data_IF_270498705899
#
_entry.id   IF_270498705899
#
_cell.length_a   1.000
_cell.length_b   1.000
_cell.length_c   1.000
_cell.angle_alpha   90.00
_cell.angle_beta   90.00
_cell.angle_gamma   90.00
#
_symmetry.space_group_name_H-M   'P 1'
#
loop_
_entity.id
_entity.type
_entity.pdbx_description
1 polymer ?
#
# COMPACT_ATOMS: atom_id res chain seq x y z
N UNK A 1 -18.72 2.96 -22.36
CA UNK A 1 -18.94 4.12 -22.18
C UNK A 1 -17.74 4.04 -21.29
N UNK A 2 -16.82 5.16 -21.47
CA UNK A 2 -16.13 5.18 -20.08
C UNK A 2 -16.56 6.30 -19.28
N UNK A 3 -16.53 5.33 -18.11
CA UNK A 3 -17.07 6.56 -16.87
C UNK A 3 -15.80 8.00 -16.35
N UNK A 4 -15.66 8.74 -17.14
CA UNK A 4 -15.21 10.01 -16.85
C UNK A 4 -15.33 10.50 -15.48
N UNK A 5 -14.77 10.31 -14.33
CA UNK A 5 -15.21 11.10 -13.12
C UNK A 5 -14.85 12.72 -13.44
N UNK A 6 -15.59 13.09 -13.65
CA UNK A 6 -15.60 14.79 -13.55
C UNK A 6 -15.54 15.12 -12.06
N UNK A 7 -14.35 15.58 -11.58
CA UNK A 7 -14.39 16.64 -10.61
C UNK A 7 -15.03 18.06 -10.57
N UNK A 8 -16.44 18.36 -10.02
CA UNK A 8 -16.56 19.80 -10.42
C UNK A 8 -15.96 20.39 -9.18
N UNK A 9 -15.31 21.84 -9.82
CA UNK A 9 -14.62 23.11 -8.81
C UNK A 9 -15.38 23.62 -8.67
N UNK A 10 -16.44 23.88 -7.24
CA UNK A 10 -17.01 24.69 -7.00
C UNK A 10 -16.57 26.08 -6.78
N UNK A 11 -16.18 26.98 -7.34
CA UNK A 11 -15.74 28.20 -6.45
C UNK A 11 -17.04 29.00 -6.20
N UNK A 12 -17.02 29.06 -5.07
CA UNK A 12 -18.32 29.95 -4.04
C UNK A 12 -17.64 31.53 -3.74
N UNK A 13 -17.52 32.35 -4.90
CA UNK A 13 -17.76 33.85 -4.47
C UNK A 13 -18.44 34.21 -3.27
N UNK A 14 -18.48 34.61 -2.34
CA UNK A 14 -19.07 35.27 -1.64
C UNK A 14 -18.86 36.72 -1.46
N UNK A 15 -19.95 37.43 -2.24
CA UNK A 15 -19.96 39.38 -2.50
C UNK A 15 -20.44 39.35 -1.13
N UNK A 16 -19.99 40.19 -0.07
CA UNK A 16 -20.68 41.10 1.34
C UNK A 16 -20.96 42.44 0.74
N UNK A 17 -21.98 42.61 0.18
CA UNK A 17 -22.03 44.16 0.49
C UNK A 17 -22.08 44.34 1.78
N UNK A 18 -21.58 45.72 2.00
CA UNK A 18 -21.60 46.50 3.01
C UNK A 18 -22.80 47.94 2.65
N UNK A 19 -23.86 48.34 3.65
CA UNK A 19 -24.31 49.29 3.17
C UNK A 19 -24.00 50.29 4.33
N UNK A 20 -23.47 51.68 3.50
CA UNK A 20 -23.30 53.25 4.41
C UNK A 20 -24.11 53.52 4.73
N UNK A 21 -23.73 54.01 6.30
CA UNK A 21 -24.35 55.33 6.72
C UNK A 21 -23.84 55.83 7.29
N UNK A 22 -23.75 57.26 7.38
CA UNK A 22 -22.64 58.35 7.55
C UNK A 22 -23.11 58.77 9.05
N UNK A 23 -22.75 59.21 9.99
CA UNK A 23 -22.57 60.91 10.70
C UNK A 23 -21.51 60.89 11.66
N UNK A 24 -20.50 62.13 11.65
CA UNK A 24 -20.09 63.05 12.28
C UNK A 24 -18.55 62.97 13.03
N UNK A 25 -17.99 63.83 12.58
CA UNK A 25 -16.53 64.37 13.13
C UNK A 25 -15.90 64.13 14.85
N UNK A 26 -14.98 63.21 14.84
CA UNK A 26 -13.94 63.74 16.00
C UNK A 26 -12.69 63.54 16.19
N UNK A 27 -11.49 64.88 15.70
CA UNK A 27 -10.38 64.45 15.46
C UNK A 27 -9.89 63.50 16.87
N UNK A 28 -8.81 62.86 16.75
CA UNK A 28 -8.09 62.10 17.28
C UNK A 28 -7.16 61.81 16.70
N UNK A 29 -5.63 61.98 16.83
CA UNK A 29 -4.24 61.52 15.90
C UNK A 29 -4.01 60.34 15.00
N UNK A 30 -3.34 60.78 14.47
CA UNK A 30 -2.95 59.60 13.39
C UNK A 30 -2.00 58.81 13.98
N UNK A 31 -2.21 57.67 14.31
CA UNK A 31 -1.00 56.45 14.69
C UNK A 31 -0.78 55.87 13.03
N UNK A 32 -0.43 56.25 12.35
CA UNK A 32 0.37 55.14 10.89
C UNK A 32 0.69 54.21 10.93
N UNK A 33 0.40 53.36 11.69
CA UNK A 33 0.66 51.19 12.03
C UNK A 33 -0.36 51.03 10.73
N UNK A 34 0.40 51.27 9.28
CA UNK A 34 0.23 50.06 8.20
C UNK A 34 0.10 48.80 8.51
N UNK A 35 -1.16 48.20 9.10
CA UNK A 35 -1.90 47.08 9.50
C UNK A 35 -1.12 46.15 7.96
N UNK A 36 0.06 45.76 7.99
CA UNK A 36 0.49 44.73 6.75
C UNK A 36 -0.32 43.59 7.09
N UNK A 37 -1.24 43.36 5.73
CA UNK A 37 -1.93 42.30 5.89
C UNK A 37 -1.06 41.18 6.08
N UNK A 38 -1.51 40.47 7.72
CA UNK A 38 -1.24 38.84 7.28
C UNK A 38 -1.00 37.83 5.83
N UNK A 39 0.05 38.08 4.94
CA UNK A 39 0.78 36.69 4.32
C UNK A 39 0.63 35.57 4.86
N UNK A 40 -0.30 35.10 5.24
CA UNK A 40 -0.23 33.74 5.43
C UNK A 40 1.29 33.34 4.21
N UNK A 41 2.39 33.19 4.83
CA UNK A 41 3.17 32.56 4.03
C UNK A 41 2.92 30.97 3.35
N UNK A 42 2.35 30.96 1.83
CA UNK A 42 1.98 29.66 1.13
C UNK A 42 3.28 28.83 1.61
N UNK A 43 3.02 27.59 2.72
CA UNK A 43 3.95 27.05 3.16
C UNK A 43 4.68 25.92 1.63
N UNK A 44 5.28 26.36 1.15
CA UNK A 44 5.87 25.39 0.13
C UNK A 44 6.81 24.21 0.35
N UNK A 45 6.20 23.05 -0.49
CA UNK A 45 6.90 22.01 -0.25
C UNK A 45 6.36 21.41 1.28
N UNK A 46 5.08 21.18 1.33
CA UNK A 46 4.58 20.58 2.61
C UNK A 46 4.05 19.18 2.15
N UNK A 47 4.36 18.96 0.85
CA UNK A 47 3.43 17.42 0.19
C UNK A 47 4.53 16.98 -0.31
N UNK A 48 4.64 15.63 -0.58
CA UNK A 48 5.67 14.60 -0.81
C UNK A 48 5.40 13.26 -1.87
N UNK A 49 6.00 12.95 -2.53
CA UNK A 49 5.73 11.86 -3.20
C UNK A 49 7.34 10.77 -2.93
N UNK A 50 7.18 9.96 -2.72
CA UNK A 50 8.45 8.89 -3.40
C UNK A 50 7.89 7.49 -3.98
N UNK A 51 9.14 6.74 -4.85
CA UNK A 51 8.83 5.90 -5.52
C UNK A 51 10.17 4.88 -5.14
N UNK A 52 9.53 3.61 -4.98
CA UNK A 52 11.09 2.75 -4.55
C UNK A 52 10.64 1.63 -5.21
N UNK A 53 11.10 0.43 -4.52
CA UNK A 53 11.49 -0.97 -4.62
C UNK A 53 11.19 -1.83 -3.27
N UNK A 54 10.76 -2.93 -3.04
CA UNK A 54 10.86 -3.72 -2.22
C UNK A 54 11.40 -4.75 -2.36
N UNK A 55 11.74 -5.75 -1.17
CA UNK A 55 11.96 -7.35 -0.91
C UNK A 55 11.00 -7.52 -0.35
N UNK A 56 10.31 -8.66 0.01
CA UNK A 56 9.52 -9.20 0.96
C UNK A 56 9.90 -10.65 1.43
N UNK A 57 10.17 -10.71 3.19
CA UNK A 57 9.79 -12.25 3.23
C UNK A 57 8.36 -12.32 4.11
N UNK A 58 8.12 -13.83 3.99
CA UNK A 58 7.35 -14.42 4.67
C UNK A 58 7.11 -14.91 5.62
N UNK A 59 6.50 -14.68 7.07
CA UNK A 59 6.61 -16.02 7.69
C UNK A 59 5.88 -17.04 7.31
N UNK A 60 5.54 -18.74 7.52
CA UNK A 60 5.21 -19.69 7.35
C UNK A 60 3.75 -19.84 7.81
N UNK A 61 2.79 -20.04 7.28
CA UNK A 61 1.27 -19.50 7.47
C UNK A 61 0.03 -20.64 7.03
N UNK A 62 -0.24 -20.23 7.77
CA UNK A 62 -1.44 -21.80 7.47
C UNK A 62 -2.64 -21.05 6.73
N UNK A 63 -2.51 -21.82 5.78
CA UNK A 63 -4.00 -21.59 4.54
C UNK A 63 -5.37 -22.29 5.05
N UNK A 64 -6.48 -22.21 5.65
CA UNK A 64 -8.03 -22.80 5.77
C UNK A 64 -8.22 -23.00 4.57
N UNK A 65 -9.15 -23.98 3.62
CA UNK A 65 -9.78 -24.20 2.61
C UNK A 65 -11.31 -24.81 2.94
N UNK A 66 -12.22 -23.78 2.48
CA UNK A 66 -13.49 -24.09 2.31
C UNK A 66 -13.85 -24.32 1.11
N UNK A 67 -14.85 -25.38 0.51
CA UNK A 67 -15.09 -25.37 -0.37
C UNK A 67 -16.72 -26.50 -0.20
N UNK A 68 -17.64 -26.10 0.45
CA UNK A 68 -19.13 -26.84 1.01
C UNK A 68 -19.52 -27.30 -0.07
N UNK A 69 -19.51 -27.03 -1.16
CA UNK A 69 -20.53 -28.30 -2.38
C UNK A 69 -19.12 -29.41 -2.83
N UNK A 70 -17.84 -29.28 -2.56
CA UNK A 70 -17.43 -30.21 -2.45
C UNK A 70 -17.19 -31.10 -1.42
N UNK A 71 -17.49 -30.79 -0.42
CA UNK A 71 -17.76 -31.22 0.87
C UNK A 71 -15.75 -30.91 1.71
N UNK A 72 -15.34 -30.13 1.72
CA UNK A 72 -14.05 -30.00 1.82
C UNK A 72 -14.19 -28.52 2.42
N UNK A 73 -13.43 -28.97 4.01
CA UNK A 73 -12.65 -27.85 4.93
C UNK A 73 -11.60 -28.52 5.57
N UNK A 74 -10.50 -28.40 5.08
CA UNK A 74 -9.40 -28.36 5.56
C UNK A 74 -8.22 -27.11 5.73
N UNK A 75 -7.23 -27.40 6.49
CA UNK A 75 -5.86 -26.31 6.73
C UNK A 75 -5.04 -26.96 6.08
N UNK A 76 -4.41 -26.33 5.32
CA UNK A 76 -2.98 -26.44 4.58
C UNK A 76 -2.03 -25.50 6.11
N UNK A 77 -0.95 -26.33 6.65
CA UNK A 77 -0.30 -26.03 7.73
C UNK A 77 1.08 -25.50 7.27
N UNK A 78 1.47 -24.27 7.70
CA UNK A 78 3.36 -23.86 7.83
C UNK A 78 3.34 -23.93 6.59
N UNK A 79 2.53 -23.30 5.72
CA UNK A 79 2.68 -23.20 4.01
C UNK A 79 4.16 -21.97 3.82
N UNK A 80 5.27 -22.28 3.35
CA UNK A 80 6.24 -21.35 3.04
C UNK A 80 5.46 -20.41 1.85
N UNK A 81 6.51 -19.23 1.12
CA UNK A 81 6.29 -18.67 0.41
C UNK A 81 6.87 -17.37 0.29
N UNK A 82 7.67 -17.26 -1.20
CA UNK A 82 8.21 -15.58 -1.25
C UNK A 82 7.92 -15.04 -2.29
N UNK A 83 8.39 -13.74 -2.05
CA UNK A 83 8.14 -12.81 -2.92
C UNK A 83 8.32 -12.94 -4.27
N UNK A 84 8.55 -13.61 -4.67
CA UNK A 84 9.15 -14.33 -6.34
C UNK A 84 9.84 -12.58 -6.77
N UNK A 85 10.35 -12.17 -6.06
CA UNK A 85 11.29 -10.75 -7.10
C UNK A 85 12.23 -11.13 -7.68
N UNK A 86 12.19 -10.70 -8.97
CA UNK A 86 13.07 -10.34 -10.22
C UNK A 86 14.24 -10.29 -9.51
N UNK A 87 15.25 -10.72 -10.14
CA UNK A 87 16.77 -10.44 -9.71
C UNK A 87 16.97 -8.90 -10.08
N UNK A 88 17.96 -8.60 -9.78
CA UNK A 88 18.62 -6.68 -9.74
C UNK A 88 18.54 -6.09 -10.86
N UNK A 89 19.08 -7.40 -12.17
CA UNK A 89 19.28 -6.98 -13.73
C UNK A 89 18.10 -7.57 -14.14
N UNK A 90 17.24 -7.65 -13.69
CA UNK A 90 15.80 -8.28 -14.58
C UNK A 90 15.05 -6.67 -14.09
N UNK A 91 15.27 -6.34 -12.94
CA UNK A 91 14.63 -5.16 -12.59
C UNK A 91 14.72 -4.25 -12.94
N UNK A 92 16.47 -3.89 -13.13
CA UNK A 92 16.68 -2.94 -14.40
C UNK A 92 16.04 -2.72 -15.36
N UNK A 93 16.18 -3.75 -15.81
CA UNK A 93 15.63 -3.93 -17.28
C UNK A 93 14.39 -3.69 -17.60
N UNK A 94 13.77 -4.48 -16.75
CA UNK A 94 11.68 -3.93 -16.32
C UNK A 94 11.88 -1.99 -16.50
N UNK A 95 13.10 -1.41 -15.51
CA UNK A 95 12.55 0.04 -15.46
C UNK A 95 12.92 0.65 -16.55
N UNK A 96 14.29 0.29 -17.26
CA UNK A 96 14.52 0.67 -18.43
C UNK A 96 13.62 0.62 -19.89
N UNK A 97 12.78 -0.27 -19.58
CA UNK A 97 11.92 -0.90 -20.47
C UNK A 97 10.26 -0.12 -20.16
N UNK A 98 9.97 0.78 -19.21
CA UNK A 98 9.10 1.44 -18.57
C UNK A 98 8.06 0.28 -18.43
N UNK A 99 8.34 -1.19 -18.14
CA UNK A 99 7.64 -1.42 -17.22
C UNK A 99 7.51 -1.93 -15.70
N UNK A 100 7.37 -0.84 -15.29
CA UNK A 100 6.74 -0.38 -13.73
C UNK A 100 6.21 -1.28 -12.69
N UNK A 101 5.55 -1.92 -12.97
CA UNK A 101 4.49 -3.22 -12.47
C UNK A 101 4.99 -4.64 -12.24
N UNK A 102 6.55 -4.85 -13.00
CA UNK A 102 7.48 -6.09 -13.06
C UNK A 102 7.90 -6.35 -11.44
N UNK A 103 8.47 -4.92 -11.15
CA UNK A 103 9.70 -5.06 -10.15
C UNK A 103 8.55 -4.87 -8.78
N UNK A 104 8.85 -5.28 -7.56
CA UNK A 104 7.83 -4.85 -6.23
C UNK A 104 7.74 -3.06 -6.22
N UNK A 105 6.75 -2.50 -6.54
CA UNK A 105 6.73 -0.83 -6.26
C UNK A 105 6.25 -0.82 -4.90
N UNK A 106 6.93 0.27 -4.16
CA UNK A 106 6.57 1.43 -3.36
C UNK A 106 6.07 2.25 -3.88
N UNK A 107 4.82 2.77 -3.43
CA UNK A 107 4.30 4.68 -3.97
C UNK A 107 3.73 5.05 -2.65
N UNK A 108 4.38 6.01 -2.62
CA UNK A 108 3.85 7.10 -1.05
C UNK A 108 3.46 8.18 -1.86
N UNK A 109 2.62 8.96 -1.27
CA UNK A 109 2.00 10.44 -1.28
C UNK A 109 1.61 10.85 -0.33
N UNK A 110 2.67 11.70 0.72
CA UNK A 110 1.97 12.38 2.32
C UNK A 110 2.36 13.69 2.10
N UNK A 111 1.71 14.60 3.27
CA UNK A 111 1.80 15.75 3.27
C UNK A 111 2.09 16.18 4.81
N UNK A 112 2.83 17.02 4.95
CA UNK A 112 3.51 17.36 6.52
C UNK A 112 2.44 18.10 7.07
N UNK A 113 2.21 18.49 8.51
CA UNK A 113 1.40 18.81 9.01
C UNK A 113 1.98 19.85 10.16
N UNK A 114 3.04 19.81 10.00
CA UNK A 114 3.59 21.16 10.72
C UNK A 114 5.11 21.35 9.33
N UNK A 115 5.53 23.02 10.16
CA UNK A 115 6.40 23.74 8.84
C UNK A 115 8.22 22.34 9.21
N UNK A 116 7.95 22.18 10.73
CA UNK A 116 9.05 21.56 10.65
C UNK A 116 9.53 20.22 10.08
N UNK A 117 8.03 19.77 9.40
CA UNK A 117 8.27 18.69 8.70
C UNK A 117 8.74 16.97 9.59
N UNK A 118 8.30 17.51 10.80
CA UNK A 118 8.22 16.19 12.02
C UNK A 118 6.92 15.32 11.85
N UNK A 119 6.27 15.25 11.51
CA UNK A 119 4.87 15.07 11.49
C UNK A 119 4.03 14.66 10.15
N UNK A 120 4.22 13.66 9.30
CA UNK A 120 2.69 13.22 8.25
C UNK A 120 2.03 12.03 8.06
N UNK A 121 0.77 12.74 7.56
CA UNK A 121 0.06 11.51 7.02
C UNK A 121 -0.02 11.47 5.56
N UNK A 122 0.55 9.71 5.37
CA UNK A 122 0.57 9.34 4.11
C UNK A 122 -0.13 8.15 3.95
N UNK A 123 -0.36 8.19 2.03
CA UNK A 123 -0.69 6.84 1.81
C UNK A 123 0.06 6.49 1.12
N UNK A 124 -0.12 4.80 1.01
CA UNK A 124 0.66 3.94 0.37
C UNK A 124 0.20 2.95 -0.36
N UNK A 125 0.85 2.64 -1.16
CA UNK A 125 0.77 1.45 -1.97
C UNK A 125 2.17 0.64 -2.22
N UNK A 126 2.20 -0.65 -1.56
CA UNK A 126 3.28 -1.65 -1.79
C UNK A 126 2.73 -3.00 -2.18
N UNK A 127 3.31 -2.78 -3.64
CA UNK A 127 3.41 -3.95 -4.51
C UNK A 127 3.52 -5.11 -4.06
N UNK A 128 3.21 -5.89 -3.56
CA UNK A 128 4.19 -7.30 -2.83
C UNK A 128 3.48 -8.58 -3.80
N UNK A 129 4.50 -9.54 -3.66
CA UNK A 129 4.06 -11.07 -4.49
C UNK A 129 4.23 -12.27 -3.42
N UNK A 130 2.78 -12.64 -3.39
CA UNK A 130 3.13 -14.09 -2.38
C UNK A 130 2.89 -15.30 -3.54
N UNK A 131 3.78 -15.90 -3.22
CA UNK A 131 3.86 -17.14 -4.12
C UNK A 131 4.51 -18.22 -3.39
N UNK A 132 3.46 -19.58 -3.08
CA UNK A 132 3.23 -21.10 -2.56
C UNK A 132 5.01 -21.28 -2.87
N UNK A 133 5.82 -22.06 -1.92
CA UNK A 133 7.20 -22.23 -2.77
C UNK A 133 6.94 -23.72 -2.85
N UNK A 134 7.31 -24.16 -4.14
CA UNK A 134 6.53 -25.23 -4.93
C UNK A 134 7.82 -26.56 -4.29
N UNK A 135 7.60 -27.37 -4.11
CA UNK A 135 8.10 -28.77 -3.60
C UNK A 135 8.07 -28.61 -2.21
N UNK A 136 7.55 -27.89 -1.69
CA UNK A 136 7.84 -27.72 -0.39
C UNK A 136 6.51 -29.42 0.27
N UNK A 137 6.87 -29.53 1.28
CA UNK A 137 5.89 -30.93 2.21
C UNK A 137 5.34 -30.02 3.73
N UNK A 138 3.77 -29.92 3.31
CA UNK A 138 3.25 -29.56 4.57
C UNK A 138 2.08 -30.71 5.05
N UNK A 139 2.02 -30.51 6.51
CA UNK A 139 1.11 -31.44 6.69
C UNK A 139 -0.50 -30.63 6.59
N UNK A 140 -1.63 -31.60 6.18
CA UNK A 140 -3.23 -31.27 5.85
C UNK A 140 -4.26 -31.83 7.00
N UNK A 141 -4.69 -30.97 7.01
CA UNK A 141 -5.95 -31.44 8.44
C UNK A 141 -7.48 -30.82 8.04
N UNK A 142 -8.47 -31.95 8.38
CA UNK A 142 -9.62 -31.44 8.22
C UNK A 142 -10.41 -32.28 7.89
N UNK A 143 -11.27 -32.13 6.77
CA UNK A 143 -12.46 -32.77 5.75
C UNK A 143 -11.95 -32.61 3.97
N UNK A 144 -11.86 -33.31 3.39
CA UNK A 144 -12.21 -33.55 2.06
C UNK A 144 -12.84 -34.84 1.56
N UNK A 145 -13.89 -34.01 0.59
CA UNK A 145 -14.82 -35.00 0.14
C UNK A 145 -16.01 -35.66 1.26
N UNK A 146 -16.15 -34.59 2.40
CA UNK A 146 -16.72 -35.50 3.36
C UNK A 146 -15.99 -36.34 3.68
N UNK A 147 -14.71 -36.71 4.14
CA UNK A 147 -14.14 -37.55 4.87
C UNK A 147 -12.75 -36.85 5.19
N UNK A 148 -12.65 -37.23 6.95
CA UNK A 148 -11.72 -36.73 7.32
C UNK A 148 -10.34 -37.36 7.17
N UNK A 149 -9.67 -35.91 7.08
CA UNK A 149 -7.99 -36.19 6.39
C UNK A 149 -6.92 -35.29 7.58
N UNK A 150 -5.83 -36.29 7.53
CA UNK A 150 -5.07 -35.94 8.65
C UNK A 150 -3.91 -36.79 7.61
N UNK A 151 -3.17 -35.89 6.80
CA UNK A 151 -1.80 -36.24 5.67
C UNK A 151 -1.02 -35.45 5.87
N UNK A 152 0.34 -35.90 4.74
CA UNK A 152 1.50 -34.88 4.21
C UNK A 152 1.61 -34.63 2.91
N UNK A 153 1.07 -33.31 2.03
CA UNK A 153 1.34 -33.13 0.90
C UNK A 153 2.67 -32.78 0.36
N UNK A 154 2.94 -33.16 -0.60
CA UNK A 154 4.33 -32.23 -1.47
C UNK A 154 3.13 -31.49 -2.60
N UNK A 155 3.89 -29.87 -2.34
CA UNK A 155 2.94 -28.40 -2.72
C UNK A 155 3.88 -28.31 -4.21
N UNK A 156 2.72 -28.73 -5.11
CA UNK A 156 3.30 -27.86 -6.25
C UNK A 156 1.96 -27.81 -7.00
N UNK A 157 2.60 -27.31 -8.55
CA UNK A 157 1.20 -26.44 -9.40
C UNK A 157 -0.28 -27.60 -9.61
N UNK A 158 -0.10 -28.27 -9.27
CA UNK A 158 -1.87 -29.33 -9.31
C UNK A 158 -2.09 -29.27 -8.25
N UNK A 159 -1.62 -30.14 -7.01
CA UNK A 159 -1.93 -30.33 -5.59
C UNK A 159 -2.50 -28.99 -5.04
N UNK A 160 -1.45 -28.06 -5.00
CA UNK A 160 -1.90 -26.66 -4.28
C UNK A 160 -0.49 -25.72 -4.63
N UNK A 161 -1.49 -24.79 -5.56
CA UNK A 161 -0.62 -23.72 -5.81
C UNK A 161 -1.82 -22.75 -5.51
N UNK A 162 -1.29 -21.54 -4.47
CA UNK A 162 -1.64 -20.52 -3.76
C UNK A 162 -0.78 -19.22 -4.08
N UNK A 163 -1.29 -18.35 -4.85
CA UNK A 163 -0.78 -17.51 -5.55
C UNK A 163 -1.49 -15.53 -5.57
N UNK A 164 -0.62 -14.96 -5.03
CA UNK A 164 -1.20 -13.69 -5.46
C UNK A 164 -0.19 -12.98 -6.07
N UNK A 165 0.38 -13.35 -7.47
CA UNK A 165 1.34 -12.92 -8.34
C UNK A 165 1.75 -11.85 -9.03
N UNK A 166 0.50 -10.98 -9.23
CA UNK A 166 0.38 -9.89 -9.82
C UNK A 166 -0.56 -8.98 -8.64
N UNK A 167 0.33 -9.45 -7.25
CA UNK A 167 0.08 -8.14 -6.48
C UNK A 167 -0.68 -8.47 -5.14
N UNK A 168 -0.07 -8.73 -4.45
CA UNK A 168 -0.59 -8.87 -2.53
C UNK A 168 -0.63 -7.36 -2.56
N UNK A 169 -1.35 -6.58 -2.88
CA UNK A 169 -1.08 -5.39 -2.73
C UNK A 169 -1.47 -4.48 -1.42
N UNK A 170 -0.85 -4.08 -0.55
CA UNK A 170 -1.13 -3.39 0.80
C UNK A 170 -1.00 -1.89 0.48
N UNK A 171 -2.57 -1.63 0.68
CA UNK A 171 -2.55 -0.06 0.34
C UNK A 171 -3.42 0.28 1.85
N UNK A 172 -2.26 1.09 2.40
CA UNK A 172 -2.30 1.70 3.48
C UNK A 172 -2.19 3.53 3.63
N UNK A 173 -2.71 3.85 4.88
CA UNK A 173 -2.68 5.35 5.71
C UNK A 173 -2.10 4.96 6.67
N UNK A 174 -1.08 6.24 6.90
CA UNK A 174 0.19 5.82 7.61
C UNK A 174 -0.30 7.18 8.62
N UNK A 175 0.34 7.44 9.77
CA UNK A 175 0.94 8.19 10.56
C UNK A 175 2.59 8.27 10.21
N UNK A 176 3.25 9.22 10.56
CA UNK A 176 4.48 9.03 9.47
C UNK A 176 5.44 10.29 10.41
N UNK A 177 6.51 9.81 11.54
CA UNK A 177 7.48 11.00 12.19
C UNK A 177 8.63 11.23 11.32
N UNK A 178 9.65 11.79 11.36
CA UNK A 178 10.81 12.39 11.28
C UNK A 178 11.17 13.20 12.25
N UNK A 179 12.82 12.20 12.47
CA UNK A 179 13.27 13.23 13.30
C UNK A 179 14.91 13.08 12.68
N UNK A 180 15.38 14.37 12.95
CA UNK A 180 16.47 14.75 12.97
C UNK A 180 17.29 13.72 13.53
N UNK A 181 18.75 13.86 12.82
CA UNK A 181 19.79 13.19 13.62
C UNK A 181 21.06 13.43 13.50
N UNK A 182 21.37 14.18 11.89
CA UNK A 182 22.96 14.85 11.71
C UNK A 182 22.70 15.36 10.67
N UNK A 183 23.01 16.61 10.29
CA UNK A 183 23.48 17.68 9.35
C UNK A 183 22.77 18.53 9.79
N UNK A 184 22.39 19.43 8.53
CA UNK A 184 21.89 21.09 8.30
C UNK A 184 20.26 20.33 8.28
N UNK A 185 19.72 20.37 8.85
CA UNK A 185 18.24 20.64 9.36
C UNK A 185 17.12 21.59 7.94
N UNK A 186 16.58 20.25 7.28
CA UNK A 186 15.92 20.79 6.28
C UNK A 186 16.50 20.98 4.78
N UNK A 187 18.28 20.50 4.81
CA UNK A 187 18.86 21.26 3.79
C UNK A 187 19.85 19.88 2.79
N UNK A 188 20.36 19.86 1.94
CA UNK A 188 21.24 18.43 1.84
C UNK A 188 22.29 18.06 2.64
N UNK A 189 22.14 17.17 2.61
CA UNK A 189 23.16 16.60 3.55
C UNK A 189 22.27 16.21 5.18
N UNK A 190 20.98 16.66 5.31
CA UNK A 190 20.42 16.05 6.32
C UNK A 190 20.15 14.62 6.57
N UNK A 191 20.51 14.24 7.88
CA UNK A 191 20.25 12.58 7.85
C UNK A 191 18.83 12.18 8.78
N UNK A 192 17.65 11.80 8.62
CA UNK A 192 16.58 11.78 9.33
C UNK A 192 16.33 10.41 9.84
N UNK A 193 16.21 10.28 11.57
CA UNK A 193 15.24 9.08 11.07
C UNK A 193 14.25 9.10 11.00
N UNK A 194 13.02 7.46 9.97
CA UNK A 194 11.91 7.53 9.77
C UNK A 194 10.90 6.35 10.71
N UNK A 195 9.63 7.07 10.87
CA UNK A 195 9.12 5.74 11.53
C UNK A 195 7.23 5.83 11.33
N UNK A 196 7.27 5.16 10.59
CA UNK A 196 5.68 4.48 10.19
C UNK A 196 4.95 3.78 11.14
N UNK A 197 3.77 4.16 11.34
CA UNK A 197 2.73 3.06 11.67
C UNK A 197 0.98 3.44 10.69
N UNK A 198 0.73 2.33 10.35
CA UNK A 198 -0.59 2.32 9.57
C UNK A 198 -1.24 1.03 9.70
N UNK A 199 -2.30 1.09 8.84
CA UNK A 199 -3.29 -0.15 8.56
C UNK A 199 -4.31 0.51 7.05
N UNK A 200 -4.86 -0.44 6.81
CA UNK A 200 -5.29 -0.44 5.48
C UNK A 200 -5.98 -1.96 4.85
N UNK A 201 -6.14 -2.05 3.39
CA UNK A 201 -6.87 -2.73 3.19
C UNK A 201 -5.36 -3.98 2.39
N UNK A 202 -6.03 -5.10 1.84
CA UNK A 202 -5.64 -6.07 1.02
C UNK A 202 -5.94 -5.93 -0.73
N UNK A 203 -5.34 -5.46 -1.33
CA UNK A 203 -5.91 -5.55 -3.25
C UNK A 203 -5.24 -6.31 -3.29
N UNK A 204 -5.17 -7.73 -3.34
CA UNK A 204 -4.59 -9.04 -3.98
C UNK A 204 -5.25 -9.26 -5.47
N UNK A 205 -4.43 -9.93 -6.45
CA UNK A 205 -4.79 -10.34 -7.46
C UNK A 205 -4.09 -11.59 -7.12
N UNK A 206 -5.39 -12.74 -7.34
CA UNK A 206 -5.15 -14.11 -6.67
C UNK A 206 -5.74 -15.42 -7.91
N UNK A 207 -4.50 -15.85 -8.23
CA UNK A 207 -4.99 -17.41 -9.44
C UNK A 207 -4.50 -18.31 -8.50
N UNK A 208 -5.31 -19.10 -7.81
CA UNK A 208 -5.05 -20.48 -7.15
C UNK A 208 -5.29 -21.82 -8.10
N UNK A 209 -4.42 -22.71 -7.85
CA UNK A 209 -4.52 -24.10 -8.66
C UNK A 209 -4.87 -24.93 -7.22
N UNK A 210 -6.01 -25.86 -6.88
CA UNK A 210 -5.75 -26.78 -5.93
C UNK A 210 -6.99 -27.77 -6.00
N UNK A 211 -5.45 -29.05 -6.33
CA UNK A 211 -6.13 -30.36 -6.94
C UNK A 211 -6.51 -30.06 -8.30
N UNK A 212 -6.12 -29.44 -8.88
CA UNK A 212 -5.91 -29.79 -10.24
C UNK A 212 -6.97 -28.27 -10.70
N UNK A 213 -8.01 -27.71 -9.99
CA UNK A 213 -8.53 -26.77 -10.34
C UNK A 213 -8.44 -25.38 -9.58
N UNK A 214 -8.35 -24.46 -11.09
CA UNK A 214 -7.96 -23.17 -10.71
C UNK A 214 -9.58 -22.10 -10.70
N UNK A 215 -9.20 -20.85 -9.93
CA UNK A 215 -10.73 -20.01 -9.58
C UNK A 215 -10.38 -19.73 -10.79
N UNK A 216 -11.57 -19.35 -10.90
CA UNK A 216 -12.49 -17.61 -11.54
C UNK A 216 -12.15 -16.38 -11.16
N UNK A 217 -11.01 -15.99 -12.24
CA UNK A 217 -10.79 -14.30 -12.09
C UNK A 217 -10.91 -13.97 -13.04
N UNK A 218 -11.15 -12.54 -12.72
CA UNK A 218 -12.20 -11.48 -13.50
C UNK A 218 -11.43 -10.89 -14.85
N UNK A 219 -11.78 -10.43 -16.16
CA UNK A 219 -11.09 -10.21 -17.18
C UNK A 219 -10.23 -8.89 -16.59
N UNK A 220 -9.18 -8.97 -17.37
CA UNK A 220 -8.04 -7.53 -17.01
C UNK A 220 -7.94 -6.50 -16.64
N UNK A 221 -8.75 -5.87 -17.97
CA UNK A 221 -9.41 -4.79 -17.72
C UNK A 221 -10.48 -4.27 -19.15
N UNK A 222 -11.36 -3.85 -18.75
CA UNK A 222 -12.52 -3.03 -19.87
C UNK A 222 -13.78 -3.91 -20.09
N UNK A 223 -13.76 -5.28 -19.58
CA UNK A 223 -15.31 -5.82 -20.15
C UNK A 223 -16.51 -5.96 -19.18
N UNK A 224 -16.14 -5.87 -17.96
CA UNK A 224 -17.19 -5.32 -17.09
C UNK A 224 -16.70 -5.09 -15.72
N UNK A 225 -17.65 -4.19 -15.17
CA UNK A 225 -17.01 -3.72 -13.90
C UNK A 225 -15.79 -3.22 -12.83
N UNK A 226 -15.15 -2.90 -13.70
CA UNK A 226 -13.63 -2.24 -12.82
C UNK A 226 -13.73 -2.84 -11.33
N UNK A 227 -13.07 -3.98 -10.86
CA UNK A 227 -12.19 -3.44 -10.06
C UNK A 227 -12.65 -3.42 -8.57
N UNK A 228 -13.37 -4.25 -7.82
CA UNK A 228 -12.98 -4.61 -6.53
C UNK A 228 -14.12 -5.69 -6.01
N UNK A 229 -15.08 -6.31 -6.59
CA UNK A 229 -15.26 -7.14 -6.84
C UNK A 229 -15.02 -8.77 -6.49
N UNK A 230 -14.92 -10.19 -5.50
CA UNK A 230 -15.13 -11.27 -5.55
C UNK A 230 -14.55 -12.05 -6.72
N UNK A 231 -14.86 -11.60 -7.82
CA UNK A 231 -13.97 -12.28 -8.59
C UNK A 231 -13.38 -11.69 -10.10
N UNK A 232 -13.53 -10.33 -9.63
CA UNK A 232 -12.52 -9.06 -10.40
C UNK A 232 -11.23 -9.59 -10.38
N UNK A 233 -10.84 -8.56 -11.53
CA UNK A 233 -9.06 -9.18 -11.56
C UNK A 233 -8.74 -8.89 -10.20
N UNK A 234 -8.63 -7.41 -9.64
CA UNK A 234 -8.01 -6.80 -8.06
C UNK A 234 -9.80 -7.03 -6.49
N UNK A 235 -9.07 -7.58 -6.47
CA UNK A 235 -10.51 -8.17 -5.11
C UNK A 235 -9.64 -7.48 -3.75
N UNK A 236 -10.40 -6.32 -3.26
CA UNK A 236 -10.41 -6.44 -1.55
C UNK A 236 -10.99 -7.64 -0.93
N UNK A 237 -9.63 -8.26 -0.27
CA UNK A 237 -9.93 -9.32 0.92
C UNK A 237 -9.44 -9.52 1.94
N UNK A 238 -9.46 -8.22 2.44
CA UNK A 238 -8.76 -8.52 3.91
C UNK A 238 -8.18 -6.75 4.60
N UNK A 239 -7.71 -6.89 5.35
CA UNK A 239 -7.13 -5.79 6.23
C UNK A 239 -5.35 -5.90 6.36
N UNK A 240 -4.82 -5.09 6.65
CA UNK A 240 -3.69 -5.25 7.24
C UNK A 240 -2.75 -3.85 7.76
N UNK A 241 -2.04 -3.91 8.57
CA UNK A 241 -1.53 -3.14 9.37
C UNK A 241 -0.05 -3.28 9.84
N UNK A 242 0.62 -2.46 9.85
CA UNK A 242 1.98 -2.49 10.06
C UNK A 242 3.18 -1.54 10.35
N UNK A 243 4.26 -1.64 10.57
CA UNK A 243 4.89 -0.97 11.29
C UNK A 243 6.61 -0.55 10.11
N UNK A 244 7.17 0.71 10.02
CA UNK A 244 7.86 1.01 9.10
C UNK A 244 9.24 1.81 9.78
N UNK A 245 10.06 1.39 10.21
CA UNK A 245 11.25 2.07 10.43
C UNK A 245 12.76 2.36 9.55
N UNK A 246 13.39 3.48 9.47
CA UNK A 246 14.56 3.50 8.42
C UNK A 246 15.12 4.60 9.02
N UNK A 247 15.57 4.85 7.86
CA UNK A 247 16.49 6.74 7.20
C UNK A 247 16.24 7.36 6.51
N UNK A 248 16.53 8.46 6.57
CA UNK A 248 15.84 9.43 5.38
C UNK A 248 16.94 10.44 4.67
N UNK A 249 17.91 10.64 3.47
CA UNK A 249 18.91 11.27 3.51
C UNK A 249 18.70 12.58 2.81
N UNK A 250 18.70 13.49 2.90
CA UNK A 250 18.48 14.43 1.81
C UNK A 250 19.37 14.93 0.79
N UNK A 251 19.33 14.73 -0.39
CA UNK A 251 20.58 15.57 -1.27
C UNK A 251 20.07 16.54 -1.98
N UNK A 252 18.77 17.10 -2.06
CA UNK A 252 18.86 18.40 -2.53
C UNK A 252 17.60 19.03 -1.66
N UNK A 253 17.90 20.13 -1.94
CA UNK A 253 16.72 20.69 -1.20
C UNK A 253 14.79 20.20 -0.69
N UNK A 254 14.82 19.10 -2.33
CA UNK A 254 13.40 18.85 -2.40
C UNK A 254 13.84 17.20 -2.90
N UNK A 255 14.71 16.78 -2.83
CA UNK A 255 15.00 15.29 -3.26
C UNK A 255 15.60 14.50 -2.09
N UNK A 256 14.83 13.19 -1.31
CA UNK A 256 15.86 12.71 -0.47
C UNK A 256 15.54 11.13 -1.12
N UNK A 257 16.16 10.33 -0.53
CA UNK A 257 16.47 8.52 -0.45
C UNK A 257 16.03 8.07 1.07
N UNK A 258 15.40 7.06 0.98
CA UNK A 258 14.77 6.50 2.18
C UNK A 258 15.24 4.85 1.60
N UNK A 259 16.00 4.35 3.10
CA UNK A 259 15.91 3.19 3.35
C UNK A 259 15.50 2.71 4.84
N UNK A 260 14.63 2.01 4.44
CA UNK A 260 13.18 1.15 5.41
C UNK A 260 12.90 -0.36 5.75
N UNK A 261 12.97 -0.75 7.00
CA UNK A 261 12.21 -1.96 7.29
C UNK A 261 10.76 -2.03 7.58
N UNK A 262 10.23 -2.64 7.09
CA UNK A 262 8.89 -2.65 7.53
C UNK A 262 8.02 -3.61 8.05
N UNK A 263 7.62 -4.24 9.21
CA UNK A 263 6.73 -5.60 9.54
C UNK A 263 4.96 -5.17 9.27
N UNK A 264 4.54 -6.15 8.72
CA UNK A 264 3.35 -5.98 8.60
C UNK A 264 3.01 -6.86 8.61
N UNK A 265 1.22 -7.33 9.10
CA UNK A 265 0.54 -8.15 9.34
C UNK A 265 -0.54 -7.86 8.10
N UNK A 266 -0.96 -9.23 7.69
CA UNK A 266 -2.30 -8.71 6.69
C UNK A 266 -3.11 -10.52 6.82
N UNK A 267 -4.48 -9.99 7.12
CA UNK A 267 -5.90 -10.97 7.09
C UNK A 267 -6.44 -11.17 5.91
N UNK A 268 -6.11 -12.16 5.35
CA UNK A 268 -6.84 -12.36 4.04
C UNK A 268 -8.12 -13.18 4.82
N UNK A 269 -9.25 -12.68 3.76
CA UNK A 269 -10.58 -13.48 3.72
C UNK A 269 -11.41 -13.87 2.92
N UNK A 270 -11.54 -14.99 2.76
CA UNK A 270 -12.62 -15.49 1.34
C UNK A 270 -11.87 -14.99 0.09
N UNK A 271 -10.59 -15.54 0.19
CA UNK A 271 -9.58 -15.71 -1.08
C UNK A 271 -10.36 -16.24 -1.88
N UNK A 272 -10.56 -16.34 -3.01
CA UNK A 272 -11.56 -16.91 -4.25
C UNK A 272 -10.74 -18.38 -4.56
N UNK A 273 -10.89 -19.43 -4.26
CA UNK A 273 -10.62 -20.74 -4.87
C UNK A 273 -11.79 -21.44 -5.58
N UNK A 274 -11.14 -22.65 -6.16
CA UNK A 274 -12.59 -23.08 -7.25
C UNK A 274 -13.75 -23.49 -6.44
N UNK A 275 -14.80 -23.12 -6.41
CA UNK A 275 -16.40 -23.18 -6.26
C UNK A 275 -16.09 -23.46 -4.31
N UNK A 276 -14.99 -22.52 -3.56
CA UNK A 276 -15.24 -22.11 -2.15
C UNK A 276 -14.12 -20.41 -2.09
N UNK A 277 -13.31 -20.62 -0.66
CA UNK A 277 -12.48 -19.81 -1.04
C UNK A 277 -11.62 -20.41 0.37
N UNK A 278 -10.73 -19.65 0.51
CA UNK A 278 -9.17 -19.91 1.62
C UNK A 278 -9.22 -18.63 2.41
N UNK A 279 -9.00 -19.03 3.44
CA UNK A 279 -8.54 -17.96 4.78
C UNK A 279 -6.88 -17.72 4.91
N UNK A 280 -6.31 -16.95 5.28
CA UNK A 280 -4.87 -16.87 5.74
C UNK A 280 -4.35 -15.61 6.63
N UNK A 281 -3.83 -15.65 7.61
CA UNK A 281 -3.28 -14.42 8.59
C UNK A 281 -1.70 -14.63 7.77
N UNK A 282 -1.14 -13.59 7.52
CA UNK A 282 0.66 -13.36 6.99
C UNK A 282 0.84 -12.29 7.83
N UNK A 283 2.24 -13.14 7.97
CA UNK A 283 3.50 -11.29 8.50
C UNK A 283 4.19 -11.55 7.56
N UNK A 284 4.25 -10.86 7.15
CA UNK A 284 5.72 -9.98 6.46
C UNK A 284 6.54 -9.12 6.74
N UNK A 285 7.91 -9.43 6.03
CA UNK A 285 9.17 -8.18 6.51
C UNK A 285 9.09 -7.78 5.20
N UNK A 286 9.51 -6.43 5.10
CA UNK A 286 9.69 -5.65 3.75
C UNK A 286 10.96 -4.88 4.09
N UNK A 287 12.09 -4.80 3.66
CA UNK A 287 12.83 -4.06 3.20
C UNK A 287 12.48 -2.93 2.00
N UNK A 288 13.05 -1.51 2.02
CA UNK A 288 12.41 -0.36 1.07
C UNK A 288 13.51 0.25 0.54
N UNK A 289 14.15 0.45 -0.41
CA UNK A 289 14.85 1.37 -0.82
C UNK A 289 13.91 2.52 -1.96
N UNK A 290 14.05 3.70 -1.72
CA UNK A 290 13.11 4.54 -2.22
C UNK A 290 13.88 5.80 -2.68
N UNK A 291 13.52 6.82 -3.59
CA UNK A 291 13.68 8.04 -4.06
C UNK A 291 12.31 9.03 -3.76
N UNK A 292 13.00 10.00 -2.65
CA UNK A 292 11.07 11.11 -2.92
C UNK A 292 12.07 12.64 -3.19
N UNK A 293 10.53 13.26 -3.26
CA UNK A 293 10.11 15.12 -3.38
C UNK A 293 9.42 15.42 -3.15
N UNK A 294 9.90 16.40 -2.52
CA UNK A 294 9.12 17.60 -1.73
C UNK A 294 8.64 18.40 -2.93
N UNK A 295 7.31 18.66 -2.77
CA UNK A 295 6.84 19.93 -3.24
C UNK A 295 5.62 20.89 -2.73
#
# INVERSE_FOLDING_TARGET
>A
VPCAAVLAESNSVVLIASSENSTTQSAVPQDSGTANPHIIPVEKNNWYFSWGYSRQWYQASDIHVTQPELGNSYTVHQVEASDAAPTFAEGLDSTLNFNFFNPQENIRVGKFSDPEKTFAIEFSLDHSKYNTNLGQTAHVTGTINNQPVDTTWTLDRQQFYYVHHNGLNHIMMNAVWLHHLYGPKQKPGDLESISRIGAGFLLPHSENTIQGQTNDVGPKWGDRSCCLGRNDWWQILGWTAGIELGLRYRVTESMYLELTAKEAYGALKRVPVYQGSADQDIWMTEAVLSAGYLF
#
